data_IF_130316542823
#
_entry.id   IF_130316542823
#
_cell.length_a   1.000
_cell.length_b   1.000
_cell.length_c   1.000
_cell.angle_alpha   90.00
_cell.angle_beta   90.00
_cell.angle_gamma   90.00
#
_symmetry.space_group_name_H-M   'P 1'
#
loop_
_entity.id
_entity.type
_entity.pdbx_description
1 polymer ?
#
# COMPACT_ATOMS: atom_id res chain seq x y z
N UNK A 1 -9.75 -22.88 -13.81
CA UNK A 1 -11.08 -22.53 -12.97
C UNK A 1 -9.79 -21.01 -12.44
N UNK A 2 -9.29 -21.29 -11.46
CA UNK A 2 -8.09 -20.55 -10.76
C UNK A 2 -7.61 -19.21 -12.57
N UNK A 3 -6.51 -20.27 -13.04
CA UNK A 3 -5.89 -19.33 -14.19
C UNK A 3 -6.84 -18.81 -14.83
N UNK A 4 -8.45 -19.31 -15.22
CA UNK A 4 -8.78 -18.15 -16.05
C UNK A 4 -9.25 -17.19 -15.18
N UNK A 5 -9.36 -17.18 -14.07
CA UNK A 5 -9.69 -16.04 -13.16
C UNK A 5 -8.66 -14.92 -13.17
N UNK A 6 -7.51 -15.37 -13.06
CA UNK A 6 -6.42 -14.91 -13.34
C UNK A 6 -6.38 -14.00 -14.62
N UNK A 7 -6.37 -14.91 -15.73
CA UNK A 7 -5.99 -14.10 -16.79
C UNK A 7 -7.23 -13.24 -17.04
N UNK A 8 -8.45 -13.34 -16.80
CA UNK A 8 -9.60 -13.11 -17.12
C UNK A 8 -9.10 -11.02 -15.94
N UNK A 9 -8.80 -11.12 -15.27
CA UNK A 9 -8.54 -10.17 -14.44
C UNK A 9 -6.75 -9.47 -14.98
N UNK A 10 -6.21 -9.49 -16.00
CA UNK A 10 -4.64 -9.38 -15.80
C UNK A 10 -4.62 -9.09 -17.79
N UNK A 11 -3.38 -8.48 -17.78
CA UNK A 11 -3.06 -8.04 -19.27
C UNK A 11 -2.50 -9.30 -19.81
N UNK A 12 -1.94 -10.41 -19.02
CA UNK A 12 -1.39 -11.48 -18.99
C UNK A 12 -2.78 -13.28 -19.62
N UNK A 13 -1.52 -13.95 -20.45
CA UNK A 13 -2.47 -15.07 -20.79
C UNK A 13 -2.97 -16.18 -20.03
N UNK A 14 -3.37 -17.01 -20.26
CA UNK A 14 -3.88 -17.79 -19.37
C UNK A 14 -2.71 -18.68 -19.13
N UNK A 15 -2.01 -19.06 -19.73
CA UNK A 15 -0.37 -19.59 -19.63
C UNK A 15 0.38 -19.24 -18.33
N UNK A 16 0.77 -17.94 -18.97
CA UNK A 16 1.10 -17.36 -17.65
C UNK A 16 0.69 -17.35 -16.34
N UNK A 17 -0.58 -16.99 -16.12
CA UNK A 17 -1.37 -17.14 -15.15
C UNK A 17 -1.20 -18.85 -14.33
N UNK A 18 -1.09 -19.60 -15.55
CA UNK A 18 -0.85 -21.15 -15.17
C UNK A 18 0.57 -21.02 -14.31
N UNK A 19 1.60 -20.62 -14.93
CA UNK A 19 2.91 -20.82 -14.68
C UNK A 19 3.20 -19.95 -13.16
N UNK A 20 2.28 -18.65 -13.19
CA UNK A 20 2.71 -18.39 -11.46
C UNK A 20 2.00 -19.00 -10.75
N UNK A 21 0.76 -19.66 -11.01
CA UNK A 21 -0.08 -20.50 -10.23
C UNK A 21 0.71 -22.01 -9.34
N UNK A 22 1.38 -22.65 -10.76
CA UNK A 22 2.39 -23.46 -9.95
C UNK A 22 3.75 -23.66 -9.46
N UNK A 23 3.96 -22.61 -9.08
CA UNK A 23 4.86 -22.39 -8.10
C UNK A 23 4.21 -22.26 -6.95
N UNK A 24 3.26 -22.17 -6.52
CA UNK A 24 2.58 -22.12 -5.22
C UNK A 24 2.02 -23.55 -4.57
N UNK A 25 2.87 -23.95 -3.24
CA UNK A 25 2.94 -25.65 -2.53
C UNK A 25 1.21 -25.48 -2.03
N UNK A 26 0.37 -25.10 -2.41
CA UNK A 26 -0.87 -24.83 -1.07
C UNK A 26 -2.28 -23.72 -1.98
N UNK A 27 -3.25 -23.76 -1.22
CA UNK A 27 -4.23 -22.82 -1.54
C UNK A 27 -3.96 -22.10 -2.43
N UNK A 28 -4.18 -21.34 -3.37
CA UNK A 28 -4.00 -19.97 -3.84
C UNK A 28 -4.74 -18.86 -3.10
N UNK A 29 -4.01 -17.82 -1.90
CA UNK A 29 -4.07 -17.20 -1.24
C UNK A 29 -3.79 -15.42 -1.80
N UNK A 30 -4.45 -14.39 -1.49
CA UNK A 30 -4.23 -13.19 -1.83
C UNK A 30 -3.01 -12.40 -1.06
N UNK A 31 -2.58 -12.32 -2.11
CA UNK A 31 -1.53 -11.38 -1.68
C UNK A 31 -1.44 -10.46 -0.22
N UNK A 32 -0.81 -9.93 0.51
CA UNK A 32 -0.94 -8.74 1.46
C UNK A 32 -0.19 -7.11 0.86
N UNK A 33 -0.73 -6.47 0.81
CA UNK A 33 -0.04 -5.34 0.70
C UNK A 33 -0.28 -4.16 1.78
N UNK A 34 0.68 -3.92 2.41
CA UNK A 34 0.86 -2.97 3.50
C UNK A 34 1.16 -1.38 2.99
N UNK A 35 0.66 -0.70 3.59
CA UNK A 35 0.95 0.51 3.52
C UNK A 35 0.74 1.46 4.58
N UNK A 36 1.26 2.73 4.77
CA UNK A 36 1.93 3.73 6.35
C UNK A 36 0.99 4.89 5.88
N UNK A 37 0.23 4.92 6.11
CA UNK A 37 -0.79 6.50 6.39
C UNK A 37 0.49 7.56 7.35
N UNK A 38 1.32 8.22 7.27
CA UNK A 38 2.31 9.26 8.13
C UNK A 38 1.52 10.44 7.87
N UNK A 39 0.58 11.24 8.77
CA UNK A 39 0.05 12.47 8.81
C UNK A 39 0.99 13.18 10.06
N UNK A 40 1.67 14.39 9.43
CA UNK A 40 1.87 15.75 10.00
C UNK A 40 1.87 17.27 9.58
N UNK A 41 1.36 17.65 10.68
CA UNK A 41 0.58 18.91 10.53
C UNK A 41 -0.37 19.14 9.18
N UNK A 42 -1.50 18.33 9.17
CA UNK A 42 -2.31 17.87 8.25
C UNK A 42 -2.30 17.47 6.80
N UNK A 43 -0.45 16.78 6.93
CA UNK A 43 -0.18 16.69 5.52
C UNK A 43 0.15 15.12 5.54
N UNK A 44 -0.11 14.17 4.55
CA UNK A 44 0.09 13.18 4.15
C UNK A 44 1.92 12.68 3.48
N UNK A 45 2.36 11.93 4.48
CA UNK A 45 4.32 11.36 3.55
C UNK A 45 3.52 10.88 2.64
N UNK A 46 3.48 10.98 1.25
CA UNK A 46 4.09 10.10 -0.31
C UNK A 46 5.47 9.91 -0.48
N UNK A 47 5.86 8.77 -1.31
CA UNK A 47 7.06 8.31 -2.24
C UNK A 47 6.68 8.50 -3.02
N UNK A 48 7.62 8.30 -4.40
CA UNK A 48 7.77 8.29 -5.68
C UNK A 48 8.85 7.41 -6.08
N UNK A 49 8.72 5.63 -6.01
CA UNK A 49 9.22 5.33 -6.48
C UNK A 49 9.93 5.44 -8.01
N UNK A 50 11.46 4.78 -8.17
CA UNK A 50 12.08 4.65 -9.54
C UNK A 50 11.37 3.97 -10.54
N UNK A 51 11.23 4.89 -11.63
CA UNK A 51 10.00 3.93 -12.61
C UNK A 51 8.70 3.73 -12.39
N UNK A 52 8.28 4.24 -11.62
CA UNK A 52 7.13 4.40 -10.94
C UNK A 52 6.14 5.58 -11.64
N UNK A 53 4.92 5.51 -12.02
CA UNK A 53 3.97 7.00 -12.68
C UNK A 53 3.03 6.90 -11.24
N UNK A 54 3.61 7.74 -10.51
CA UNK A 54 2.62 8.82 -10.01
C UNK A 54 3.08 8.22 -8.42
N UNK A 55 2.72 9.34 -6.93
CA UNK A 55 2.92 8.77 -5.86
C UNK A 55 2.44 7.96 -5.02
N UNK A 56 2.88 7.21 -4.47
CA UNK A 56 1.45 6.45 -2.97
C UNK A 56 1.85 6.21 -2.07
N UNK A 57 1.15 5.74 -0.78
CA UNK A 57 1.66 5.66 0.43
C UNK A 57 2.98 4.83 0.61
N UNK A 58 4.09 4.77 1.43
CA UNK A 58 5.05 3.83 1.34
C UNK A 58 4.01 2.92 1.80
N UNK A 59 4.99 1.83 1.86
CA UNK A 59 4.39 0.31 1.73
C UNK A 59 4.76 -0.54 0.68
N UNK A 60 4.83 -2.24 0.48
CA UNK A 60 4.71 -2.87 0.12
C UNK A 60 4.47 -4.19 -0.10
N UNK A 61 5.03 -5.54 -0.65
CA UNK A 61 4.25 -6.52 0.18
C UNK A 61 4.93 -7.08 1.45
N UNK A 62 4.38 -7.48 2.00
CA UNK A 62 4.28 -8.27 3.60
C UNK A 62 5.17 -9.81 3.31
N UNK A 63 6.27 -9.62 4.07
CA UNK A 63 7.76 -10.83 3.71
C UNK A 63 6.95 -12.03 4.47
N UNK A 64 7.49 -13.08 4.62
CA UNK A 64 6.82 -14.18 5.51
C UNK A 64 7.74 -13.99 6.76
N UNK A 65 6.98 -14.06 7.78
CA UNK A 65 7.74 -14.43 8.97
C UNK A 65 7.37 -12.86 9.63
N UNK A 66 7.30 -11.33 9.35
CA UNK A 66 7.12 -10.24 9.79
C UNK A 66 5.50 -10.02 9.80
N UNK A 67 4.93 -9.23 10.72
CA UNK A 67 3.62 -9.07 10.85
C UNK A 67 3.46 -7.67 9.80
N UNK A 68 2.01 -7.77 9.37
CA UNK A 68 1.59 -6.95 8.58
C UNK A 68 2.48 -5.15 9.16
N UNK A 69 1.97 -5.22 10.53
CA UNK A 69 2.49 -3.53 10.86
C UNK A 69 4.03 -3.44 10.85
N UNK A 70 4.90 -4.64 11.49
CA UNK A 70 6.52 -4.87 11.08
C UNK A 70 6.92 -4.56 9.38
N UNK A 71 5.97 -4.40 8.82
CA UNK A 71 5.98 -4.75 7.41
C UNK A 71 5.97 -3.46 7.11
N UNK A 72 4.99 -2.92 7.24
CA UNK A 72 4.62 -1.20 7.14
C UNK A 72 5.62 -0.18 7.63
N UNK A 73 6.35 -1.01 8.74
CA UNK A 73 7.23 0.26 9.12
C UNK A 73 8.74 -0.10 8.55
N UNK A 74 8.92 -1.11 8.37
CA UNK A 74 9.78 -1.36 7.61
C UNK A 74 10.18 -0.68 5.96
N UNK A 75 8.87 -0.70 5.34
CA UNK A 75 8.93 -0.44 4.02
C UNK A 75 9.03 1.70 3.56
N UNK A 76 8.23 1.86 4.60
CA UNK A 76 8.43 2.96 5.53
C UNK A 76 9.66 3.68 5.70
N UNK A 77 10.46 3.07 6.13
CA UNK A 77 11.79 3.20 6.45
C UNK A 77 12.60 2.98 5.20
N UNK A 78 12.72 2.23 4.24
CA UNK A 78 13.19 2.02 3.41
C UNK A 78 13.15 2.83 2.16
N UNK A 79 11.46 3.36 2.14
CA UNK A 79 11.15 4.24 0.79
C UNK A 79 11.41 5.27 1.31
N UNK A 80 11.51 5.80 2.40
CA UNK A 80 11.40 7.45 2.82
C UNK A 80 12.71 7.99 3.87
N UNK A 81 12.87 7.10 4.73
CA UNK A 81 14.19 7.24 5.84
C UNK A 81 13.23 7.68 6.93
N UNK A 82 11.73 7.60 7.26
CA UNK A 82 11.26 7.44 7.98
C UNK A 82 10.94 6.94 8.67
N UNK A 83 11.91 6.32 10.24
CA UNK A 83 11.39 5.20 11.06
C UNK A 83 10.31 5.68 11.89
N UNK A 84 9.31 4.74 11.64
CA UNK A 84 7.70 4.81 12.06
C UNK A 84 7.27 3.94 13.28
N UNK A 85 5.86 4.09 13.90
CA UNK A 85 5.51 3.51 14.59
C UNK A 85 3.78 3.07 13.94
N UNK A 86 3.88 1.93 13.98
CA UNK A 86 2.15 1.56 13.49
C UNK A 86 1.69 1.74 14.58
N UNK A 87 0.12 2.57 14.74
CA UNK A 87 -0.25 2.86 15.85
C UNK A 87 -2.08 2.53 15.65
N UNK A 88 -2.22 2.41 14.85
CA UNK A 88 -3.70 1.60 14.28
C UNK A 88 -3.76 1.56 12.97
N UNK A 89 -5.01 0.34 13.24
CA UNK A 89 -5.10 -0.28 11.45
C UNK A 89 -6.00 1.23 11.20
N UNK A 90 -6.20 1.50 9.97
CA UNK A 90 -7.22 2.21 9.48
C UNK A 90 -7.99 1.58 8.54
N UNK A 91 -7.85 0.69 7.40
CA UNK A 91 -8.28 -0.14 6.27
C UNK A 91 -7.87 -1.33 6.12
N UNK A 92 -8.90 -2.53 6.11
CA UNK A 92 -8.46 -3.78 5.67
C UNK A 92 -9.24 -3.96 4.25
N UNK A 93 -8.80 -3.72 3.18
CA UNK A 93 -9.38 -3.19 1.92
C UNK A 93 -9.19 -4.38 0.98
N UNK A 94 -10.69 -5.31 0.46
CA UNK A 94 -10.19 -5.77 -0.96
C UNK A 94 -10.13 -5.20 -1.70
N UNK A 95 -8.60 -5.13 -2.48
CA UNK A 95 -8.40 -4.06 -3.46
C UNK A 95 -9.11 -3.99 -5.00
N UNK A 96 -9.95 -4.91 -5.66
CA UNK A 96 -10.65 -5.18 -6.70
C UNK A 96 -12.16 -4.62 -6.10
N UNK A 97 -12.40 -4.12 -5.05
CA UNK A 97 -13.59 -3.26 -4.22
C UNK A 97 -13.56 -2.19 -4.65
N UNK A 98 -12.33 -1.40 -4.85
CA UNK A 98 -11.86 0.14 -4.04
C UNK A 98 -11.68 0.70 -5.81
N UNK A 99 -12.10 0.52 -6.54
CA UNK A 99 -12.00 0.75 -8.40
C UNK A 99 -11.07 0.89 -8.55
N UNK A 100 -9.55 0.21 -8.40
CA UNK A 100 -8.20 0.22 -8.56
C UNK A 100 -7.91 -0.50 -9.96
N UNK A 101 -7.14 0.05 -11.04
CA UNK A 101 -6.86 -0.90 -12.20
C UNK A 101 -6.95 -2.31 -12.11
N UNK A 102 -7.13 -3.24 -13.04
CA UNK A 102 -7.11 -5.21 -12.77
C UNK A 102 -5.39 -4.91 -12.77
N UNK A 103 -5.00 -5.97 -11.90
CA UNK A 103 -3.93 -6.56 -12.09
C UNK A 103 -3.62 -8.52 -11.46
N UNK A 104 -3.00 -9.04 -11.76
CA UNK A 104 -2.78 -10.46 -11.63
C UNK A 104 -3.12 -11.50 -10.70
N UNK A 105 -2.91 -10.00 -9.26
CA UNK A 105 -3.08 -11.02 -8.09
C UNK A 105 -4.24 -10.42 -7.30
N UNK A 106 -5.28 -11.36 -6.65
CA UNK A 106 -5.99 -10.70 -5.50
C UNK A 106 -5.14 -10.47 -4.42
N UNK A 107 -5.58 -8.96 -4.27
CA UNK A 107 -4.88 -8.45 -3.04
C UNK A 107 -5.79 -7.89 -1.81
N UNK A 108 -5.41 -8.37 -0.74
CA UNK A 108 -5.82 -7.51 0.75
C UNK A 108 -5.15 -6.21 1.05
N UNK A 109 -5.40 -5.17 1.17
CA UNK A 109 -4.78 -4.04 1.62
C UNK A 109 -4.97 -3.61 2.76
N UNK A 110 -3.61 -3.51 3.28
CA UNK A 110 -4.12 -3.36 5.26
C UNK A 110 -2.93 -1.94 5.09
N UNK A 111 -3.68 -1.02 5.91
CA UNK A 111 -3.54 0.31 5.84
C UNK A 111 -3.54 0.89 7.42
N UNK A 112 -2.19 1.20 7.87
CA UNK A 112 -1.79 1.74 9.22
C UNK A 112 -1.76 2.84 9.42
N UNK A 113 -2.45 3.95 10.55
CA UNK A 113 -1.68 4.92 10.96
C UNK A 113 -0.22 4.74 11.25
N UNK A 114 0.52 5.68 11.28
CA UNK A 114 2.07 5.81 11.38
C UNK A 114 2.22 6.88 12.37
N UNK A 115 2.80 6.67 13.67
CA UNK A 115 3.56 8.17 14.12
C UNK A 115 5.21 7.88 13.84
N UNK A 116 5.57 8.92 13.65
CA UNK A 116 7.17 9.21 13.46
C UNK A 116 7.86 9.52 14.58
N UNK A 117 8.95 8.46 14.52
CA UNK A 117 9.87 8.31 15.78
C UNK A 117 11.11 9.08 15.32
N UNK A 118 11.20 9.34 14.49
CA UNK A 118 12.54 9.85 13.32
C UNK A 118 12.94 9.88 12.15
N UNK A 119 13.41 11.04 11.71
CA UNK A 119 14.51 10.81 10.34
C UNK A 119 15.72 10.42 10.29
N UNK A 120 15.96 9.17 9.25
CA UNK A 120 17.26 9.00 9.31
C UNK A 120 17.49 9.04 7.58
N UNK A 121 18.31 9.10 6.87
CA UNK A 121 18.84 8.89 5.35
C UNK A 121 19.20 7.71 5.56
N UNK A 122 18.41 7.02 4.79
CA UNK A 122 18.30 6.08 4.45
C UNK A 122 19.28 5.84 3.48
N UNK A 123 20.14 5.02 2.91
CA UNK A 123 21.02 5.19 2.11
C UNK A 123 20.86 4.05 1.25
N UNK A 124 19.67 3.48 0.65
CA UNK A 124 19.19 2.32 0.09
C UNK A 124 17.22 3.24 -0.33
N UNK A 125 17.39 4.56 -0.49
CA UNK A 125 15.75 4.89 -0.62
C UNK A 125 15.94 5.02 -1.90
N UNK A 126 15.53 4.01 -2.61
CA UNK A 126 15.08 3.82 -4.55
C UNK A 126 13.82 4.29 -5.12
N UNK A 127 14.34 5.63 -4.58
CA UNK A 127 12.64 6.67 -4.82
C UNK A 127 13.07 8.01 -5.42
N UNK A 128 12.22 8.00 -6.36
CA UNK A 128 12.75 10.02 -6.77
C UNK A 128 12.34 10.61 -5.91
N UNK A 129 11.50 10.33 -5.13
CA UNK A 129 11.08 11.69 -3.93
C UNK A 129 10.23 11.48 -2.81
N UNK A 130 10.42 11.83 -1.95
CA UNK A 130 9.98 11.60 -0.64
C UNK A 130 9.18 13.04 -0.39
N UNK A 131 7.60 13.20 -0.07
CA UNK A 131 7.20 14.76 0.34
C UNK A 131 6.25 14.17 1.15
N UNK A 132 5.70 15.55 2.23
CA UNK A 132 4.06 15.83 2.19
C UNK A 132 3.30 16.51 2.00
N UNK A 133 2.18 16.00 1.46
CA UNK A 133 0.89 16.75 0.42
C UNK A 133 -0.21 16.85 1.83
N UNK A 134 -0.80 18.45 1.66
CA UNK A 134 -2.01 18.45 2.07
C UNK A 134 -3.28 17.83 1.12
N UNK A 135 -4.15 17.16 1.84
CA UNK A 135 -5.23 16.61 1.52
C UNK A 135 -5.87 17.30 0.10
N UNK A 136 -5.73 18.64 -0.61
CA UNK A 136 -6.11 19.47 -1.25
C UNK A 136 -5.13 19.81 -2.59
N UNK A 137 -3.78 18.86 -2.14
CA UNK A 137 -2.81 19.36 -2.86
C UNK A 137 -1.64 17.86 -3.34
N UNK A 138 -2.74 17.19 -3.47
CA UNK A 138 -2.23 15.76 -3.97
C UNK A 138 -1.55 15.84 -4.98
N UNK A 139 -0.15 15.02 -5.67
CA UNK A 139 -0.43 15.31 -6.91
C UNK A 139 -0.54 14.08 -7.60
N UNK A 140 -0.02 13.90 -8.74
CA UNK A 140 -0.80 12.08 -9.39
C UNK A 140 -0.09 11.49 -8.92
N UNK A 141 -1.37 10.57 -8.30
CA UNK A 141 -1.29 9.17 -7.38
C UNK A 141 -0.82 7.84 -8.45
N UNK A 142 -0.16 7.28 -7.69
CA UNK A 142 -0.12 5.41 -8.17
C UNK A 142 -1.43 5.13 -8.64
N UNK A 143 -2.67 4.77 -9.02
CA UNK A 143 -3.96 4.37 -9.11
C UNK A 143 -3.63 2.76 -8.97
N UNK A 144 -2.95 2.50 -9.09
CA UNK A 144 -2.83 0.60 -8.83
C UNK A 144 -2.21 0.51 -7.70
N UNK A 145 -2.11 1.34 -6.76
CA UNK A 145 -1.42 1.47 -5.19
C UNK A 145 -2.34 2.22 -4.62
N UNK A 146 -2.58 3.52 -4.65
CA UNK A 146 -3.57 4.13 -3.63
C UNK A 146 -4.49 5.40 -4.73
N UNK A 147 -5.64 5.63 -4.22
CA UNK A 147 -6.50 6.24 -5.11
C UNK A 147 -7.30 7.57 -3.96
N UNK A 148 -7.34 8.69 -4.85
CA UNK A 148 -7.74 9.94 -3.93
C UNK A 148 -9.00 9.88 -3.17
N UNK A 149 -10.06 9.07 -3.14
CA UNK A 149 -10.45 8.89 -1.74
C UNK A 149 -10.30 7.95 -0.80
N UNK A 150 -9.30 7.40 -0.84
CA UNK A 150 -8.67 6.73 0.29
C UNK A 150 -7.93 7.49 0.89
N UNK A 151 -7.05 8.15 0.33
CA UNK A 151 -6.28 9.66 1.06
C UNK A 151 -7.41 10.35 1.79
N UNK A 152 -8.66 10.97 1.03
CA UNK A 152 -9.50 11.51 1.76
C UNK A 152 -9.90 10.60 2.74
N UNK A 153 -10.22 9.81 3.02
CA UNK A 153 -10.53 9.08 4.01
C UNK A 153 -9.58 8.64 5.59
N UNK A 154 -8.45 8.76 4.75
CA UNK A 154 -7.08 8.66 5.94
C UNK A 154 -7.10 9.80 6.51
N UNK A 155 -7.30 10.88 6.20
CA UNK A 155 -7.35 12.29 6.56
C UNK A 155 -8.42 12.54 7.45
N UNK A 156 -9.88 11.77 7.45
CA UNK A 156 -11.11 11.90 8.22
C UNK A 156 -10.42 11.03 9.20
N UNK A 157 -9.83 9.80 9.19
CA UNK A 157 -9.15 9.16 9.95
C UNK A 157 -8.80 9.69 11.06
N UNK A 158 -7.74 10.22 10.45
CA UNK A 158 -6.74 11.17 11.22
C UNK A 158 -7.31 12.46 12.08
N UNK A 159 -8.09 12.84 11.89
CA UNK A 159 -9.10 13.94 12.62
C UNK A 159 -9.86 13.38 13.41
N UNK A 160 -10.52 12.29 13.21
CA UNK A 160 -11.74 11.56 14.32
C UNK A 160 -11.14 10.39 14.54
N UNK A 161 -10.14 10.21 15.44
CA UNK A 161 -9.68 8.99 15.97
C UNK A 161 -10.90 7.69 16.70
N UNK A 162 -11.94 8.45 16.72
CA UNK A 162 -12.83 7.31 17.35
C UNK A 162 -13.41 6.50 16.15
N UNK A 163 -13.05 6.95 14.91
CA UNK A 163 -13.69 6.19 13.76
C UNK A 163 -13.04 4.80 13.93
N UNK A 164 -14.14 3.71 13.83
CA UNK A 164 -13.92 2.33 13.31
C UNK A 164 -12.48 1.70 12.18
N UNK A 165 -12.01 1.17 12.00
CA UNK A 165 -11.29 0.42 10.96
C UNK A 165 -12.52 0.26 9.45
N UNK A 166 -11.96 1.02 8.54
CA UNK A 166 -12.73 0.52 7.27
C UNK A 166 -12.90 -1.16 7.08
N UNK A 167 -13.45 -2.24 6.47
CA UNK A 167 -13.16 -2.93 5.72
C UNK A 167 -14.52 -2.96 4.81
N UNK A 168 -14.39 -4.83 4.19
CA UNK A 168 -15.31 -5.03 2.83
C UNK A 168 -16.06 -5.98 3.70
#
# INVERSE_FOLDING_TARGET
>A
MAAEILAAHSTGTQEEAGDLLALETGPATPKVDVRAAVIREDRILLVKESGEVGWSLPGGWADVGESPSEAAARETMEESGYRVRPVRLLAAYDRDRHGHPPIPYHVYKLVFLCEILDQTPSPDVDTDGVRFFGEHELPGLSVTRIIPPQVSRFFEHHRNPSLPPDFD
#
